data_IF_201334133029
#
_entry.id   IF_201334133029
#
_cell.length_a   1.000
_cell.length_b   1.000
_cell.length_c   1.000
_cell.angle_alpha   90.00
_cell.angle_beta   90.00
_cell.angle_gamma   90.00
#
_symmetry.space_group_name_H-M   'P 1'
#
loop_
_entity.id
_entity.type
_entity.pdbx_description
1 polymer ?
#
# COMPACT_ATOMS: atom_id res chain seq x y z
N UNK A 1 34.44 13.67 13.10
CA UNK A 1 33.84 12.97 11.31
C UNK A 1 33.69 11.52 11.51
N UNK A 2 32.81 11.46 11.51
CA UNK A 2 32.24 10.03 11.54
C UNK A 2 32.99 9.08 9.65
N UNK A 3 33.78 8.14 9.77
CA UNK A 3 34.53 7.98 9.08
C UNK A 3 33.09 6.62 8.66
N UNK A 4 32.27 6.70 7.55
CA UNK A 4 31.37 5.65 7.11
C UNK A 4 32.79 4.64 6.63
N UNK A 5 32.13 3.20 7.26
CA UNK A 5 32.43 1.84 6.38
C UNK A 5 32.33 1.88 5.16
N UNK A 6 31.88 2.75 4.21
CA UNK A 6 30.83 2.16 3.22
C UNK A 6 32.16 1.50 2.45
N UNK A 7 31.31 0.25 1.42
CA UNK A 7 32.45 -0.27 0.45
C UNK A 7 32.21 0.41 -1.17
N UNK A 8 33.13 0.40 -2.15
CA UNK A 8 33.23 1.29 -3.23
C UNK A 8 31.99 0.84 -4.03
N UNK A 9 31.17 2.04 -4.44
CA UNK A 9 29.90 2.00 -5.35
C UNK A 9 29.92 0.66 -6.69
N UNK A 10 30.93 0.72 -7.39
CA UNK A 10 31.46 -0.98 -8.04
C UNK A 10 31.39 -2.19 -7.69
N UNK A 11 31.45 -2.12 -6.48
CA UNK A 11 31.80 -3.30 -5.61
C UNK A 11 30.39 -3.87 -5.54
N UNK A 12 29.39 -3.07 -4.57
CA UNK A 12 27.85 -2.92 -4.01
C UNK A 12 27.14 -3.31 -5.72
N UNK A 13 27.40 -2.81 -6.78
CA UNK A 13 26.59 -3.19 -8.14
C UNK A 13 27.05 -4.45 -8.71
N UNK A 14 28.10 -4.64 -8.61
CA UNK A 14 28.86 -6.14 -9.26
C UNK A 14 28.26 -7.23 -8.06
N UNK A 15 28.33 -6.51 -6.77
CA UNK A 15 27.40 -7.95 -5.73
C UNK A 15 26.36 -7.88 -5.85
N UNK A 16 25.13 -6.94 -6.51
CA UNK A 16 23.81 -6.57 -6.53
C UNK A 16 23.58 -7.51 -7.92
N UNK A 17 24.51 -7.30 -8.62
CA UNK A 17 23.87 -7.78 -10.53
C UNK A 17 24.18 -9.19 -9.81
N UNK A 18 25.22 -9.96 -9.56
CA UNK A 18 25.78 -11.25 -9.05
C UNK A 18 24.80 -11.93 -8.60
N UNK A 19 24.17 -11.27 -7.33
CA UNK A 19 22.99 -12.04 -6.28
C UNK A 19 21.94 -11.80 -6.92
N UNK A 20 21.59 -11.28 -7.76
CA UNK A 20 20.17 -11.47 -8.82
C UNK A 20 20.19 -12.64 -9.73
N UNK A 21 21.16 -12.48 -10.72
CA UNK A 21 21.48 -13.80 -11.43
C UNK A 21 22.04 -14.77 -10.98
N UNK A 22 22.43 -15.15 -9.97
CA UNK A 22 22.99 -16.01 -9.52
C UNK A 22 24.86 -16.33 -10.38
N UNK A 23 25.32 -15.35 -11.01
CA UNK A 23 26.11 -15.74 -11.85
C UNK A 23 27.03 -14.61 -12.10
N UNK A 24 27.79 -14.70 -12.23
CA UNK A 24 29.05 -14.16 -12.32
C UNK A 24 29.34 -13.16 -13.99
N UNK A 25 28.73 -14.55 -14.91
CA UNK A 25 28.91 -13.98 -16.58
C UNK A 25 27.83 -13.17 -16.58
N UNK A 26 26.44 -13.26 -15.75
CA UNK A 26 25.54 -12.73 -16.50
C UNK A 26 25.08 -11.10 -15.97
N UNK A 27 26.11 -11.47 -14.33
CA UNK A 27 26.15 -9.83 -14.19
C UNK A 27 27.11 -9.15 -14.86
N UNK A 28 28.59 -9.71 -15.51
CA UNK A 28 29.27 -9.06 -16.22
C UNK A 28 28.68 -8.43 -17.02
N UNK A 29 27.90 -9.13 -17.96
CA UNK A 29 27.18 -8.71 -19.08
C UNK A 29 26.43 -7.74 -18.91
N UNK A 30 25.26 -7.97 -17.91
CA UNK A 30 24.62 -6.72 -17.55
C UNK A 30 25.45 -5.08 -17.14
N UNK A 31 26.78 -5.06 -16.65
CA UNK A 31 27.64 -4.16 -16.06
C UNK A 31 28.40 -3.79 -17.63
N UNK A 32 28.40 -4.62 -18.22
CA UNK A 32 29.48 -4.36 -19.52
C UNK A 32 31.02 -4.43 -18.58
N UNK A 33 31.05 -5.18 -18.14
CA UNK A 33 32.44 -5.71 -17.40
C UNK A 33 32.30 -7.25 -17.86
N UNK A 34 34.03 -7.34 -17.74
CA UNK A 34 34.60 -8.75 -17.62
C UNK A 34 34.12 -9.81 -16.67
N UNK A 35 33.80 -11.01 -16.59
CA UNK A 35 33.57 -12.29 -15.18
C UNK A 35 34.90 -11.39 -14.43
N UNK A 36 36.17 -11.53 -14.92
CA UNK A 36 37.13 -11.54 -13.67
C UNK A 36 37.00 -9.89 -13.36
N UNK A 37 36.80 -9.17 -13.90
CA UNK A 37 36.48 -7.91 -12.87
C UNK A 37 35.30 -7.94 -12.17
N UNK A 38 34.08 -8.33 -12.18
CA UNK A 38 33.28 -8.78 -11.69
C UNK A 38 33.95 -9.72 -10.00
N UNK A 39 34.48 -10.66 -10.42
CA UNK A 39 34.81 -11.41 -9.61
C UNK A 39 36.06 -10.89 -8.66
N UNK A 40 36.63 -10.01 -9.08
CA UNK A 40 37.70 -8.95 -8.16
C UNK A 40 36.75 -8.14 -7.66
N UNK A 41 35.84 -7.47 -7.46
CA UNK A 41 34.95 -6.59 -7.16
C UNK A 41 34.43 -7.03 -5.90
N UNK A 42 33.97 -8.52 -5.98
CA UNK A 42 33.26 -9.30 -4.99
C UNK A 42 34.04 -9.82 -4.12
N UNK A 43 35.10 -10.15 -4.39
CA UNK A 43 36.56 -10.39 -3.70
C UNK A 43 37.23 -9.10 -2.89
N UNK A 44 37.07 -8.09 -3.30
CA UNK A 44 37.38 -7.21 -2.72
C UNK A 44 36.25 -6.09 -1.45
N UNK A 45 35.03 -6.79 -2.31
CA UNK A 45 34.29 -6.56 -1.20
C UNK A 45 34.08 -7.42 0.59
N UNK A 46 34.13 -8.87 -0.36
CA UNK A 46 34.46 -10.12 0.93
C UNK A 46 35.28 -9.66 1.70
N UNK A 47 36.53 -9.11 1.27
CA UNK A 47 37.97 -8.92 2.29
C UNK A 47 37.58 -7.99 3.39
N UNK A 48 36.83 -6.88 2.22
CA UNK A 48 36.65 -5.72 3.04
C UNK A 48 35.33 -5.95 4.39
N UNK A 49 34.99 -6.89 4.14
CA UNK A 49 33.50 -7.12 5.14
C UNK A 49 33.91 -8.56 5.86
N UNK A 50 35.25 -9.09 5.35
CA UNK A 50 35.50 -10.22 6.72
C UNK A 50 34.66 -11.29 6.19
N UNK A 51 33.74 -11.49 5.35
CA UNK A 51 32.58 -12.57 5.33
C UNK A 51 32.92 -13.05 3.53
N UNK A 52 32.32 -14.51 3.37
CA UNK A 52 32.14 -15.13 2.20
C UNK A 52 30.56 -14.63 2.05
N UNK A 53 30.38 -13.88 0.81
CA UNK A 53 29.10 -13.84 0.51
C UNK A 53 28.58 -14.62 -0.47
N UNK A 54 29.96 -15.37 -1.07
CA UNK A 54 29.20 -16.22 -2.11
C UNK A 54 29.81 -17.58 -1.77
N UNK A 55 29.28 -18.86 -2.12
CA UNK A 55 30.00 -20.21 -2.50
C UNK A 55 29.56 -21.07 -3.59
N UNK A 56 30.96 -21.20 -4.16
CA UNK A 56 30.42 -22.54 -5.12
C UNK A 56 29.83 -23.99 -4.80
N UNK A 57 28.86 -24.20 -5.09
CA UNK A 57 27.87 -25.08 -5.27
C UNK A 57 27.74 -25.96 -6.70
N UNK A 58 28.45 -26.95 -6.74
CA UNK A 58 28.63 -27.92 -8.26
C UNK A 58 28.48 -27.15 -9.66
N UNK A 59 29.56 -25.86 -9.33
CA UNK A 59 30.24 -25.28 -10.03
C UNK A 59 28.98 -24.02 -10.83
N UNK A 60 27.90 -24.07 -9.37
CA UNK A 60 26.82 -22.44 -9.58
C UNK A 60 27.39 -21.87 -8.47
N UNK A 61 27.72 -20.64 -8.73
CA UNK A 61 27.61 -19.09 -7.55
C UNK A 61 26.61 -19.38 -6.86
N UNK A 62 26.37 -19.30 -5.70
CA UNK A 62 25.15 -19.35 -4.85
C UNK A 62 25.58 -18.45 -3.58
N UNK A 63 24.50 -17.57 -3.27
CA UNK A 63 24.51 -16.76 -1.98
C UNK A 63 24.74 -17.57 -0.59
N UNK A 64 25.58 -16.96 0.28
CA UNK A 64 25.49 -17.38 1.52
C UNK A 64 24.61 -17.29 2.34
N UNK A 65 24.52 -17.81 3.76
CA UNK A 65 23.26 -16.53 4.92
C UNK A 65 23.87 -15.03 4.40
N UNK A 66 24.66 -14.99 4.98
CA UNK A 66 24.96 -13.42 4.97
C UNK A 66 25.19 -13.05 3.55
N UNK A 67 25.41 -13.45 2.40
CA UNK A 67 24.96 -12.79 1.73
C UNK A 67 23.52 -12.83 0.75
N UNK A 68 22.43 -13.44 0.94
CA UNK A 68 21.19 -13.23 1.42
C UNK A 68 20.94 -12.14 2.06
N UNK A 69 21.35 -11.74 3.60
CA UNK A 69 21.26 -10.44 4.21
C UNK A 69 21.37 -9.47 3.44
N UNK A 70 22.46 -9.67 3.02
CA UNK A 70 23.21 -8.43 2.54
C UNK A 70 22.90 -7.68 1.62
N UNK A 71 22.63 -8.84 0.48
CA UNK A 71 21.84 -8.60 -1.06
C UNK A 71 20.67 -7.39 -0.72
N UNK A 72 19.62 -8.21 0.02
CA UNK A 72 18.52 -7.07 0.01
C UNK A 72 18.59 -5.99 0.79
N UNK A 73 19.72 -5.73 1.63
CA UNK A 73 19.88 -4.12 2.33
C UNK A 73 20.42 -3.70 1.21
N UNK A 74 22.10 -4.08 0.54
CA UNK A 74 22.61 -3.68 -0.50
C UNK A 74 21.57 -2.85 -1.96
N UNK A 75 20.59 -3.81 -2.22
CA UNK A 75 19.41 -3.53 -3.40
C UNK A 75 18.53 -2.28 -2.80
N UNK A 76 18.06 -2.51 -1.59
CA UNK A 76 17.60 -1.36 -1.18
C UNK A 76 18.07 0.20 -1.39
N UNK A 77 19.51 -0.26 -0.76
CA UNK A 77 20.12 1.21 -0.81
C UNK A 77 20.58 1.45 -2.02
N UNK A 78 20.82 0.64 -2.76
CA UNK A 78 21.01 1.25 -4.27
C UNK A 78 19.51 1.99 -4.82
N UNK A 79 18.98 1.11 -4.67
CA UNK A 79 17.24 1.71 -5.31
C UNK A 79 17.15 2.94 -5.16
N UNK A 80 16.78 3.04 -3.43
CA UNK A 80 17.07 4.16 -3.09
C UNK A 80 17.89 5.55 -3.54
N UNK A 81 19.22 5.45 -4.13
CA UNK A 81 20.53 6.47 -4.12
C UNK A 81 19.70 6.74 -5.92
N UNK A 82 19.02 5.60 -6.42
CA UNK A 82 18.93 5.75 -7.90
C UNK A 82 17.64 6.66 -7.99
N UNK A 83 16.66 6.53 -6.69
CA UNK A 83 15.33 7.40 -6.84
C UNK A 83 15.82 8.82 -6.17
N UNK A 84 16.72 9.02 -5.26
CA UNK A 84 17.22 10.60 -4.77
C UNK A 84 17.93 11.01 -5.95
N UNK A 85 18.62 10.23 -6.92
CA UNK A 85 19.22 11.01 -7.75
C UNK A 85 18.49 11.48 -9.10
N UNK A 86 17.13 10.48 -9.43
CA UNK A 86 16.38 10.70 -10.30
C UNK A 86 15.50 11.95 -10.03
N UNK A 87 15.54 11.98 -9.19
CA UNK A 87 14.47 13.15 -8.00
C UNK A 87 15.24 14.35 -8.49
N UNK A 88 16.43 14.37 -8.04
CA UNK A 88 17.45 15.72 -8.35
C UNK A 88 17.51 16.18 -9.90
N UNK A 89 17.69 15.17 -10.76
CA UNK A 89 17.78 15.22 -12.38
C UNK A 89 16.54 15.80 -12.78
N UNK A 90 15.07 15.45 -12.40
CA UNK A 90 14.16 15.49 -12.64
C UNK A 90 13.60 17.26 -12.53
N UNK A 91 14.13 17.90 -11.28
CA UNK A 91 13.12 18.87 -10.81
C UNK A 91 14.06 19.90 -10.36
N UNK A 92 15.33 19.35 -10.22
CA UNK A 92 16.38 20.57 -10.20
C UNK A 92 16.36 21.58 -8.37
N UNK A 93 16.82 22.21 -8.08
CA UNK A 93 16.81 22.87 -7.02
C UNK A 93 15.71 23.18 -5.95
N UNK A 94 14.34 23.07 -6.61
CA UNK A 94 12.83 24.05 -6.54
C UNK A 94 11.92 23.00 -6.31
N UNK A 95 11.81 21.58 -6.28
CA UNK A 95 10.70 20.51 -6.17
C UNK A 95 10.63 19.64 -5.34
N UNK A 96 9.81 19.15 -4.91
CA UNK A 96 9.77 18.26 -3.58
C UNK A 96 8.75 16.67 -4.19
N UNK A 97 9.09 15.61 -3.66
CA UNK A 97 9.01 14.55 -3.91
C UNK A 97 8.21 14.44 -2.39
N UNK A 98 7.45 13.64 -2.32
CA UNK A 98 6.35 13.11 -1.47
C UNK A 98 6.10 11.45 -1.87
N UNK A 99 6.62 10.70 -1.05
CA UNK A 99 6.82 8.90 -1.19
C UNK A 99 5.65 8.61 -0.66
N UNK A 100 4.65 8.19 -1.31
CA UNK A 100 3.27 8.10 -0.01
C UNK A 100 2.52 6.23 -0.74
N UNK A 101 2.90 5.73 0.84
CA UNK A 101 2.08 4.72 0.88
C UNK A 101 0.79 5.07 0.76
N UNK A 102 -0.21 3.82 -0.12
CA UNK A 102 -1.47 4.29 -0.39
C UNK A 102 -2.54 2.13 -0.53
N UNK A 103 -3.35 2.71 0.10
CA UNK A 103 -3.90 1.65 -0.27
C UNK A 103 -5.05 1.29 -1.51
N UNK A 104 -4.79 0.16 -2.12
CA UNK A 104 -4.89 0.45 -3.96
C UNK A 104 -6.25 1.06 -4.43
N UNK A 105 -7.14 0.68 -3.63
CA UNK A 105 -8.76 1.07 -3.94
C UNK A 105 -9.02 2.62 -3.40
N UNK A 106 -8.62 3.07 -2.58
CA UNK A 106 -8.50 4.33 -2.15
C UNK A 106 -8.01 5.56 -2.93
N UNK A 107 -6.67 4.82 -3.50
CA UNK A 107 -6.34 5.51 -4.22
C UNK A 107 -6.66 5.61 -5.72
N UNK A 108 -7.23 4.92 -6.25
CA UNK A 108 -7.74 4.88 -7.60
C UNK A 108 -9.29 5.64 -7.11
N UNK A 109 -10.01 5.50 -6.32
CA UNK A 109 -11.25 6.17 -6.42
C UNK A 109 -11.77 7.28 -5.50
N UNK A 110 -10.43 7.61 -4.83
CA UNK A 110 -10.52 8.45 -3.73
C UNK A 110 -10.23 9.80 -4.05
N UNK A 111 -8.85 9.35 -3.98
CA UNK A 111 -7.43 10.19 -4.21
C UNK A 111 -7.22 10.50 -4.89
N UNK A 112 -6.75 10.20 -6.48
CA UNK A 112 -6.06 10.29 -7.60
C UNK A 112 -7.25 11.14 -8.61
N UNK A 113 -8.68 11.24 -8.75
CA UNK A 113 -9.29 12.34 -9.02
C UNK A 113 -9.42 13.22 -8.95
N UNK A 114 -9.21 13.29 -7.28
CA UNK A 114 -8.90 14.91 -6.52
C UNK A 114 -7.26 15.53 -6.97
N UNK A 115 -6.30 14.80 -7.16
CA UNK A 115 -4.97 15.28 -7.51
C UNK A 115 -4.71 15.98 -8.39
N UNK A 116 -5.77 16.33 -9.61
CA UNK A 116 -5.65 17.25 -10.16
C UNK A 116 -5.69 19.07 -9.31
N UNK A 117 -6.48 18.86 -8.64
CA UNK A 117 -6.47 20.19 -7.53
C UNK A 117 -4.95 20.44 -6.73
N UNK A 118 -4.38 19.10 -6.30
CA UNK A 118 -3.66 19.62 -5.61
C UNK A 118 -1.85 19.66 -6.45
N UNK A 119 -2.89 19.56 -7.87
CA UNK A 119 -0.93 19.59 -8.50
C UNK A 119 -1.29 21.49 -9.14
N UNK A 120 -2.62 21.85 -9.38
CA UNK A 120 -2.70 23.00 -9.45
C UNK A 120 -2.35 23.94 -8.50
N UNK A 121 -3.03 23.61 -7.09
CA UNK A 121 -2.48 24.52 -6.32
C UNK A 121 -0.62 24.48 -5.93
N UNK A 122 -0.19 23.18 -6.08
CA UNK A 122 1.16 23.07 -5.36
C UNK A 122 2.24 22.31 -6.72
N UNK A 123 2.44 23.06 -7.83
CA UNK A 123 2.98 22.69 -8.74
C UNK A 123 4.27 22.06 -8.90
N UNK A 124 4.72 22.98 -7.83
CA UNK A 124 6.38 22.32 -7.15
C UNK A 124 6.30 20.89 -6.41
N UNK A 125 5.67 20.00 -6.22
CA UNK A 125 5.05 19.22 -5.34
C UNK A 125 4.42 18.11 -6.23
N UNK A 126 5.41 17.03 -6.16
CA UNK A 126 5.05 15.40 -6.71
C UNK A 126 4.76 14.25 -6.30
N UNK A 127 3.42 13.84 -5.99
CA UNK A 127 3.55 12.66 -5.02
C UNK A 127 3.26 11.68 -6.08
N UNK A 128 4.42 10.51 -5.47
CA UNK A 128 4.74 9.34 -5.80
C UNK A 128 3.89 8.50 -4.77
N UNK A 129 3.34 7.27 -5.67
CA UNK A 129 2.26 6.30 -4.52
C UNK A 129 2.89 5.08 -4.84
N UNK A 130 2.98 4.65 -3.96
CA UNK A 130 3.34 2.60 -3.91
C UNK A 130 2.23 2.03 -2.94
N UNK A 131 1.71 0.64 -3.48
CA UNK A 131 0.74 0.25 -2.71
C UNK A 131 1.18 -0.31 -1.66
N UNK A 132 1.04 0.27 -0.19
CA UNK A 132 0.77 -1.05 1.45
C UNK A 132 -0.50 -1.16 1.72
N UNK A 133 -0.99 -2.77 2.06
CA UNK A 133 -2.07 -2.38 2.78
C UNK A 133 -2.06 -3.15 4.20
N UNK A 134 -1.21 -3.13 4.61
CA UNK A 134 -0.57 -3.41 6.33
C UNK A 134 0.47 -1.91 6.49
N UNK A 135 0.47 -2.24 7.87
CA UNK A 135 1.76 -1.20 8.48
C UNK A 135 2.83 -2.11 8.93
N UNK A 136 3.56 -0.76 8.31
CA UNK A 136 5.29 -0.96 8.25
C UNK A 136 6.15 -0.56 8.67
N UNK A 137 7.41 -0.56 9.11
CA UNK A 137 8.57 0.28 10.20
C UNK A 137 8.65 1.30 8.62
N UNK A 138 8.41 2.24 8.88
CA UNK A 138 8.66 3.79 7.68
C UNK A 138 10.54 3.24 7.31
N UNK A 139 11.34 3.00 8.51
CA UNK A 139 12.56 3.21 8.40
C UNK A 139 13.48 1.66 7.60
N UNK A 140 12.17 0.99 6.57
CA UNK A 140 12.50 0.09 6.48
C UNK A 140 12.23 0.33 4.74
N UNK A 141 11.59 1.56 4.93
CA UNK A 141 10.74 1.40 3.26
C UNK A 141 11.61 3.40 2.82
N UNK A 142 11.16 3.44 1.56
CA UNK A 142 11.31 4.68 1.13
C UNK A 142 10.35 5.81 1.47
N UNK A 143 9.20 5.63 1.63
CA UNK A 143 7.55 5.93 2.20
C UNK A 143 7.91 6.86 3.31
N UNK A 144 7.14 8.25 3.02
CA UNK A 144 7.43 9.36 4.06
C UNK A 144 6.10 9.81 4.79
N UNK A 145 5.05 8.96 3.80
CA UNK A 145 4.17 8.61 4.10
C UNK A 145 2.88 7.97 4.12
N UNK A 146 1.96 7.19 4.88
CA UNK A 146 1.03 6.23 3.97
C UNK A 146 -0.77 6.94 4.87
N UNK A 147 -1.35 6.54 3.48
CA UNK A 147 -2.67 6.52 4.10
C UNK A 147 -3.02 4.90 4.48
N UNK A 148 -3.72 4.96 5.81
CA UNK A 148 -3.79 3.86 6.44
C UNK A 148 -5.21 3.58 7.05
N UNK A 149 -5.90 2.42 7.20
CA UNK A 149 -6.99 2.43 7.40
C UNK A 149 -7.20 1.33 8.71
N UNK A 150 -7.55 2.02 9.66
CA UNK A 150 -7.91 0.93 10.88
C UNK A 150 -7.96 1.96 12.40
N UNK A 151 -6.98 1.30 13.17
CA UNK A 151 -6.91 2.41 14.58
C UNK A 151 -5.53 2.87 14.06
N UNK A 152 -4.99 4.06 14.29
CA UNK A 152 -3.90 4.89 14.58
C UNK A 152 -2.52 4.74 15.96
N UNK A 153 -3.40 3.47 15.87
CA UNK A 153 -2.18 2.52 16.86
C UNK A 153 -0.83 2.32 16.10
N UNK A 154 0.32 3.09 15.55
CA UNK A 154 1.64 3.08 14.56
C UNK A 154 2.67 3.63 15.24
N UNK A 155 3.54 2.43 15.98
CA UNK A 155 4.31 3.25 16.81
C UNK A 155 5.74 4.34 16.13
N UNK A 156 5.67 5.25 16.89
CA UNK A 156 6.54 6.24 16.05
C UNK A 156 6.08 6.83 15.03
N UNK A 157 4.70 7.18 15.05
CA UNK A 157 3.86 7.85 13.94
C UNK A 157 3.14 9.08 14.59
N UNK A 158 2.63 10.17 13.39
CA UNK A 158 1.95 10.77 13.90
C UNK A 158 0.90 10.30 12.68
N UNK A 159 -0.47 10.50 12.87
CA UNK A 159 -1.73 10.09 12.43
C UNK A 159 -2.68 11.15 12.46
N UNK A 160 -3.09 11.62 11.28
CA UNK A 160 -4.59 12.76 10.81
C UNK A 160 -5.28 12.01 10.62
N UNK A 161 -6.45 11.84 11.24
CA UNK A 161 -7.86 11.54 10.48
C UNK A 161 -8.35 11.86 9.41
N UNK A 162 -8.54 11.34 8.81
CA UNK A 162 -9.36 11.75 7.24
C UNK A 162 -10.64 11.91 7.46
N UNK A 163 -11.37 10.44 7.76
CA UNK A 163 -12.71 10.04 7.36
C UNK A 163 -13.06 8.59 8.20
N UNK A 164 -14.05 8.55 8.44
CA UNK A 164 -14.81 7.07 9.01
C UNK A 164 -15.46 6.55 7.54
N UNK A 165 -15.95 5.42 7.86
CA UNK A 165 -16.20 4.36 6.53
C UNK A 165 -17.49 4.07 6.81
N UNK A 166 -18.09 3.66 5.92
CA UNK A 166 -19.42 3.25 5.49
C UNK A 166 -19.56 2.07 4.59
N UNK A 167 -19.57 1.01 5.51
CA UNK A 167 -19.85 -0.30 4.06
C UNK A 167 -20.89 -0.55 3.99
N UNK A 168 -21.19 -1.09 2.83
CA UNK A 168 -22.82 -1.52 1.99
C UNK A 168 -21.85 -2.60 1.46
N UNK A 169 -23.86 -3.81 1.41
CA UNK A 169 -23.37 -5.06 0.99
C UNK A 169 -23.93 -4.89 -0.72
N UNK A 170 -22.82 -4.89 -1.81
CA UNK A 170 -23.20 -4.87 -3.26
C UNK A 170 -23.09 -5.84 -3.70
N UNK A 171 -24.24 -6.17 -4.62
CA UNK A 171 -23.81 -7.56 -5.91
C UNK A 171 -24.48 -7.34 -7.61
N UNK A 172 -24.46 -7.90 -8.40
CA UNK A 172 -25.28 -8.17 -9.75
C UNK A 172 -26.69 -7.86 -9.35
N UNK A 173 -28.12 -6.98 -9.64
CA UNK A 173 -29.22 -7.18 -9.63
C UNK A 173 -29.65 -8.60 -10.20
N UNK A 174 -29.37 -9.10 -10.77
CA UNK A 174 -29.48 -11.13 -11.44
C UNK A 174 -29.20 -11.54 -10.20
N UNK A 175 -28.54 -11.43 -9.24
CA UNK A 175 -28.33 -12.65 -8.18
C UNK A 175 -29.36 -12.68 -7.65
N UNK A 176 -30.32 -11.54 -6.92
CA UNK A 176 -31.05 -11.48 -6.56
C UNK A 176 -32.25 -11.98 -6.98
N UNK A 177 -32.87 -13.43 -6.55
CA UNK A 177 -34.06 -13.83 -6.72
C UNK A 177 -35.51 -13.80 -6.00
N UNK A 178 -35.11 -12.88 -5.46
CA UNK A 178 -36.21 -11.98 -4.44
C UNK A 178 -35.55 -10.69 -3.72
N UNK A 179 -36.66 -10.11 -3.41
CA UNK A 179 -36.24 -8.14 -2.45
C UNK A 179 -35.39 -9.26 -1.12
N UNK A 180 -34.59 -8.33 -1.25
CA UNK A 180 -33.71 -8.66 0.53
C UNK A 180 -34.36 -7.47 1.14
N UNK A 181 -35.07 -8.22 2.36
CA UNK A 181 -36.56 -7.14 3.36
C UNK A 181 -35.28 -7.06 4.77
N UNK A 182 -34.39 -8.32 5.44
CA UNK A 182 -33.75 -7.88 6.26
C UNK A 182 -32.14 -8.86 6.12
N UNK A 183 -31.32 -8.36 6.94
CA UNK A 183 -30.11 -8.82 6.76
C UNK A 183 -29.73 -9.96 6.63
N UNK A 184 -30.40 -10.88 7.38
CA UNK A 184 -30.42 -12.54 7.71
C UNK A 184 -30.61 -13.16 6.04
N UNK A 185 -31.55 -12.51 5.23
CA UNK A 185 -31.83 -13.02 4.21
C UNK A 185 -30.81 -12.75 2.92
N UNK A 186 -29.26 -11.94 3.60
CA UNK A 186 -28.36 -12.00 2.35
C UNK A 186 -27.45 -13.03 2.68
N UNK A 187 -27.69 -13.98 3.75
CA UNK A 187 -26.98 -15.33 4.08
C UNK A 187 -27.51 -16.61 3.13
N UNK A 188 -28.55 -16.14 2.47
CA UNK A 188 -29.04 -16.90 1.74
C UNK A 188 -28.33 -16.89 0.21
N UNK A 189 -27.35 -15.93 -0.08
CA UNK A 189 -26.48 -15.92 -1.09
C UNK A 189 -25.08 -16.04 -0.87
N UNK A 190 -23.94 -16.32 -1.74
CA UNK A 190 -22.51 -16.52 -1.49
C UNK A 190 -22.32 -15.03 -0.82
N UNK A 191 -21.46 -15.37 0.30
CA UNK A 191 -21.07 -13.92 0.37
C UNK A 191 -19.27 -13.67 0.12
N UNK A 192 -18.86 -12.97 -0.15
CA UNK A 192 -17.31 -12.23 -0.40
C UNK A 192 -16.64 -11.57 0.14
N UNK A 193 -15.50 -11.95 0.67
CA UNK A 193 -14.40 -11.34 2.44
C UNK A 193 -13.60 -11.11 1.63
N UNK A 194 -13.03 -10.09 1.38
CA UNK A 194 -11.82 -9.12 1.72
C UNK A 194 -10.74 -10.21 2.84
N UNK A 195 -9.82 -10.03 2.80
CA UNK A 195 -8.51 -11.12 3.07
C UNK A 195 -8.09 -9.99 3.95
N UNK A 196 -7.98 -8.61 3.85
CA UNK A 196 -7.72 -7.23 4.84
C UNK A 196 -8.61 -7.13 5.50
N UNK A 197 -9.81 -7.36 5.65
CA UNK A 197 -11.17 -7.17 6.43
C UNK A 197 -11.83 -8.72 6.96
N UNK A 198 -10.90 -9.63 7.88
CA UNK A 198 -11.81 -10.57 7.70
C UNK A 198 -12.91 -11.16 8.71
N UNK A 199 -13.23 -10.24 9.04
CA UNK A 199 -14.45 -9.98 10.70
C UNK A 199 -15.40 -9.41 9.80
N UNK A 200 -15.08 -8.43 8.69
CA UNK A 200 -16.01 -7.39 7.98
C UNK A 200 -17.32 -7.99 8.18
N UNK A 201 -17.87 -8.90 7.78
CA UNK A 201 -19.14 -9.54 7.29
C UNK A 201 -20.00 -9.85 9.03
N UNK A 202 -18.90 -10.31 9.57
CA UNK A 202 -19.52 -10.58 10.85
C UNK A 202 -19.62 -9.48 12.08
N UNK A 203 -18.81 -8.45 11.93
CA UNK A 203 -18.93 -7.10 12.77
C UNK A 203 -20.46 -6.49 12.13
N UNK A 204 -20.81 -6.39 10.73
CA UNK A 204 -21.65 -5.59 9.85
C UNK A 204 -23.02 -6.49 10.26
N UNK A 205 -22.93 -7.79 10.40
CA UNK A 205 -24.27 -9.04 10.50
C UNK A 205 -24.57 -8.35 12.37
N UNK A 206 -23.90 -8.31 13.14
CA UNK A 206 -23.79 -8.34 14.49
C UNK A 206 -24.21 -6.96 14.85
N UNK A 207 -23.68 -5.66 14.18
CA UNK A 207 -24.14 -4.58 14.40
C UNK A 207 -25.66 -4.27 13.87
N UNK A 208 -26.35 -5.12 13.20
CA UNK A 208 -27.44 -5.10 12.86
C UNK A 208 -28.42 -6.57 13.05
N UNK A 209 -27.25 -6.92 14.64
CA UNK A 209 -28.79 -7.83 15.46
C UNK A 209 -28.64 -9.40 14.86
N UNK A 210 -27.80 -9.65 13.87
CA UNK A 210 -27.94 -11.15 13.89
C UNK A 210 -26.34 -11.91 13.55
N UNK A 211 -26.58 -12.96 14.54
CA UNK A 211 -25.35 -13.68 14.98
C UNK A 211 -25.56 -15.15 14.22
N UNK A 212 -24.75 -15.67 13.31
CA UNK A 212 -24.69 -16.72 12.67
C UNK A 212 -23.33 -17.16 12.45
N UNK A 213 -22.85 -18.26 12.04
CA UNK A 213 -21.60 -18.55 11.52
C UNK A 213 -21.50 -18.88 9.80
N UNK A 214 -22.44 -18.49 9.67
CA UNK A 214 -22.54 -18.54 8.08
C UNK A 214 -21.91 -17.30 7.76
N UNK A 215 -21.78 -16.05 8.41
CA UNK A 215 -20.96 -14.55 8.18
C UNK A 215 -19.53 -14.72 7.88
N UNK A 216 -19.08 -15.94 8.37
CA UNK A 216 -17.45 -16.07 8.12
C UNK A 216 -17.19 -16.75 7.14
N UNK A 217 -18.06 -17.68 6.34
CA UNK A 217 -17.77 -18.88 5.04
C UNK A 217 -18.44 -17.46 4.00
N UNK A 218 -16.93 -18.09 2.81
CA UNK A 218 -17.18 -17.80 1.69
C UNK A 218 -15.84 -17.40 0.73
N UNK A 219 -15.81 -16.81 -0.32
CA UNK A 219 -14.88 -17.29 -0.60
C UNK A 219 -13.99 -15.39 -0.52
N UNK A 220 -12.73 -15.43 -0.71
CA UNK A 220 -11.82 -14.74 -0.04
C UNK A 220 -10.92 -13.85 -1.38
N UNK A 221 -11.27 -12.15 -0.97
CA UNK A 221 -10.00 -11.78 -2.36
C UNK A 221 -9.29 -10.77 -1.19
N UNK A 222 -8.03 -10.28 -2.00
CA UNK A 222 -6.97 -9.58 -1.29
C UNK A 222 -7.56 -7.95 -1.43
N UNK A 223 -8.13 -7.45 -2.60
CA UNK A 223 -8.44 -6.17 -3.07
C UNK A 223 -9.56 -5.94 -3.15
N UNK A 224 -10.30 -4.86 -2.46
CA UNK A 224 -11.99 -4.09 -2.72
C UNK A 224 -12.44 -4.00 -4.29
N UNK A 225 -11.18 -3.86 -5.77
CA UNK A 225 -11.56 -4.05 -6.93
C UNK A 225 -12.19 -5.37 -7.47
N UNK A 226 -11.29 -6.57 -6.67
CA UNK A 226 -11.45 -7.71 -6.71
C UNK A 226 -13.04 -8.03 -6.20
N UNK A 227 -13.26 -7.95 -5.41
CA UNK A 227 -14.49 -8.15 -4.88
C UNK A 227 -15.50 -7.12 -5.53
N UNK A 228 -15.68 -5.97 -6.01
CA UNK A 228 -16.61 -5.30 -6.47
C UNK A 228 -16.63 -6.00 -7.99
N UNK A 229 -15.53 -6.09 -8.76
CA UNK A 229 -15.43 -7.36 -9.70
C UNK A 229 -15.95 -8.78 -9.73
N UNK A 230 -16.03 -9.10 -8.70
CA UNK A 230 -16.37 -10.49 -8.54
C UNK A 230 -18.01 -10.56 -8.58
N UNK A 231 -18.47 -9.47 -7.56
CA UNK A 231 -20.18 -9.16 -7.16
C UNK A 231 -20.90 -8.86 -8.27
N UNK A 232 -20.28 -7.84 -9.50
CA UNK A 232 -20.76 -7.27 -10.71
C UNK A 232 -21.04 -8.41 -11.53
N UNK A 233 -19.92 -9.64 -11.70
CA UNK A 233 -20.39 -11.04 -12.34
C UNK A 233 -20.80 -11.93 -11.60
N UNK A 234 -21.65 -11.47 -10.90
CA UNK A 234 -22.33 -12.22 -10.13
C UNK A 234 -22.13 -13.24 -9.07
N UNK A 235 -20.93 -13.67 -8.51
CA UNK A 235 -20.43 -14.49 -8.18
C UNK A 235 -21.01 -14.07 -6.37
N UNK A 236 -21.11 -13.47 -6.01
CA UNK A 236 -22.20 -13.35 -4.85
C UNK A 236 -22.41 -11.93 -3.87
N UNK A 237 -22.49 -11.62 -2.96
CA UNK A 237 -22.89 -10.20 -2.68
C UNK A 237 -21.47 -9.49 -1.98
N UNK A 238 -21.02 -8.66 -2.25
CA UNK A 238 -19.70 -8.29 -1.40
C UNK A 238 -19.87 -6.79 -0.30
N UNK A 239 -19.33 -7.35 0.80
CA UNK A 239 -19.31 -5.82 1.56
C UNK A 239 -18.20 -4.95 1.34
N UNK A 240 -18.39 -3.77 0.72
CA UNK A 240 -17.78 -2.75 0.38
C UNK A 240 -17.22 -1.51 0.68
N UNK A 241 -16.78 -0.45 1.15
CA UNK A 241 -16.94 1.03 1.43
C UNK A 241 -18.07 1.94 0.39
N UNK A 242 -19.05 2.50 0.79
CA UNK A 242 -19.84 2.98 -0.16
C UNK A 242 -19.32 3.84 -1.37
N UNK A 243 -18.25 4.68 -0.76
CA UNK A 243 -17.40 5.83 -1.82
C UNK A 243 -16.71 4.77 -2.63
N UNK A 244 -16.35 3.47 -2.81
CA UNK A 244 -15.83 2.69 -3.68
C UNK A 244 -16.82 2.51 -5.04
N UNK A 245 -18.02 2.95 -4.54
CA UNK A 245 -19.20 2.18 -5.88
C UNK A 245 -20.05 3.21 -6.17
N UNK A 246 -20.42 3.76 -5.27
CA UNK A 246 -21.27 4.99 -5.84
C UNK A 246 -21.38 5.94 -6.65
N UNK A 247 -20.43 6.01 -7.40
CA UNK A 247 -20.01 6.61 -8.31
C UNK A 247 -20.84 5.96 -9.91
N UNK A 248 -20.74 4.69 -9.44
CA UNK A 248 -19.95 3.34 -10.05
C UNK A 248 -21.03 2.55 -10.25
N UNK A 249 -21.95 2.27 -9.55
CA UNK A 249 -23.30 1.19 -9.21
C UNK A 249 -23.96 0.73 -10.49
N UNK A 250 -24.51 1.90 -11.06
CA UNK A 250 -25.02 1.75 -12.34
C UNK A 250 -24.47 1.53 -13.57
N UNK A 251 -23.47 1.45 -13.99
CA UNK A 251 -21.80 1.21 -14.81
C UNK A 251 -21.83 -0.04 -14.70
N UNK A 252 -21.64 -0.82 -13.44
CA UNK A 252 -21.12 -1.70 -13.16
C UNK A 252 -22.18 -3.20 -12.95
N UNK A 253 -23.77 -2.37 -13.23
CA UNK A 253 -24.69 -3.17 -13.28
C UNK A 253 -24.95 -3.71 -11.44
N UNK A 254 -24.37 -3.24 -10.57
CA UNK A 254 -24.75 -3.16 -9.18
C UNK A 254 -25.45 -2.78 -8.74
N UNK A 255 -26.02 -3.49 -7.46
CA UNK A 255 -26.78 -2.80 -6.61
C UNK A 255 -26.72 -3.00 -5.28
N UNK A 256 -27.52 -2.00 -4.49
CA UNK A 256 -27.11 -2.43 -3.10
C UNK A 256 -28.29 -2.96 -2.48
N UNK A 257 -28.84 -4.32 -2.32
CA UNK A 257 -29.76 -4.96 -1.66
C UNK A 257 -30.09 -4.79 -0.67
N UNK A 258 -29.25 -4.08 0.25
CA UNK A 258 -29.47 -3.82 1.39
C UNK A 258 -28.80 -2.39 2.07
N UNK A 259 -29.84 -1.14 2.48
CA UNK A 259 -29.20 0.09 2.49
C UNK A 259 -29.51 -0.15 3.88
N UNK A 260 -28.74 -0.45 4.64
CA UNK A 260 -28.53 -0.39 6.16
C UNK A 260 -26.66 -0.19 6.77
N UNK A 261 -27.17 1.42 6.76
CA UNK A 261 -26.00 1.60 7.75
C UNK A 261 -25.09 1.10 8.73
N UNK A 262 -23.62 0.07 8.60
CA UNK A 262 -22.74 0.08 9.87
C UNK A 262 -22.15 0.60 9.49
N UNK A 263 -21.56 1.50 10.82
CA UNK A 263 -19.98 2.35 11.08
C UNK A 263 -19.45 1.28 11.57
N UNK A 264 -18.19 1.39 10.72
CA UNK A 264 -16.99 0.53 11.10
C UNK A 264 -16.03 1.01 12.37
N UNK A 265 -15.63 0.38 13.48
CA UNK A 265 -15.10 0.76 14.33
C UNK A 265 -13.47 1.45 13.46
N UNK A 266 -12.87 1.32 12.81
CA UNK A 266 -11.61 1.91 11.88
C UNK A 266 -12.40 3.03 10.96
N UNK A 267 -11.18 3.99 10.78
CA UNK A 267 -11.30 4.59 9.83
C UNK A 267 -9.69 5.22 9.03
N UNK A 268 -9.95 6.30 7.99
CA UNK A 268 -9.49 6.42 6.97
C UNK A 268 -7.84 7.22 8.19
N UNK A 269 -6.59 7.35 7.84
CA UNK A 269 -5.70 8.39 8.39
C UNK A 269 -4.56 8.43 7.53
N UNK A 270 -4.05 10.15 7.37
CA UNK A 270 -2.46 9.49 6.96
C UNK A 270 -1.76 9.91 7.92
N UNK A 271 -0.61 8.64 7.97
CA UNK A 271 0.12 8.23 9.01
C UNK A 271 1.87 8.59 8.24
N UNK A 272 2.60 9.31 9.33
CA UNK A 272 3.59 9.65 8.78
C UNK A 272 4.50 9.85 10.17
N UNK A 273 6.16 9.77 9.99
CA UNK A 273 7.28 9.26 11.32
C UNK A 273 7.09 10.86 11.47
N UNK A 274 7.05 10.83 12.87
CA UNK A 274 6.91 12.15 13.96
C UNK A 274 8.19 13.31 13.36
N UNK A 275 9.18 12.47 13.73
CA UNK A 275 10.34 13.23 12.84
C UNK A 275 10.37 14.09 11.59
N UNK A 276 9.76 13.69 10.68
CA UNK A 276 9.55 13.90 9.20
C UNK A 276 8.66 15.11 8.90
N UNK A 277 7.71 15.21 10.21
CA UNK A 277 6.30 16.16 10.03
C UNK A 277 7.03 17.40 9.50
N UNK A 278 8.22 17.95 8.77
CA UNK A 278 8.18 19.20 8.86
C UNK A 278 8.45 19.59 7.11
N UNK A 279 8.81 18.53 6.40
CA UNK A 279 8.96 18.41 4.99
C UNK A 279 7.93 19.35 3.93
N UNK A 280 8.33 20.40 3.34
CA UNK A 280 7.36 20.77 2.37
C UNK A 280 7.08 19.90 2.06
N UNK A 281 6.91 18.63 0.72
CA UNK A 281 6.27 18.47 0.05
C UNK A 281 4.97 17.88 1.05
N UNK A 282 5.25 17.03 2.37
CA UNK A 282 4.26 16.29 2.97
C UNK A 282 3.65 17.19 3.88
N UNK A 283 3.99 18.46 4.06
CA UNK A 283 3.17 19.35 4.84
C UNK A 283 2.14 19.82 4.13
N UNK A 284 2.14 20.30 2.49
CA UNK A 284 1.62 20.66 1.65
C UNK A 284 0.54 19.93 1.42
N UNK A 285 1.01 18.40 1.38
CA UNK A 285 -0.25 17.21 0.60
C UNK A 285 -0.68 17.09 1.95
N UNK A 286 -0.32 17.39 3.42
CA UNK A 286 -1.11 16.83 4.69
C UNK A 286 -2.16 17.95 4.75
N UNK A 287 -2.03 19.39 4.55
CA UNK A 287 -2.78 20.58 4.35
C UNK A 287 -3.86 20.58 3.51
N UNK A 288 -3.30 19.92 2.36
CA UNK A 288 -4.70 19.36 0.73
C UNK A 288 -5.21 18.39 1.75
N UNK A 289 -4.91 17.33 2.02
CA UNK A 289 -5.45 16.12 2.05
C UNK A 289 -6.44 16.36 2.98
N UNK A 290 -6.19 17.17 4.48
CA UNK A 290 -6.95 16.97 4.92
C UNK A 290 -8.45 18.21 5.11
N UNK A 291 -7.79 19.20 4.30
CA UNK A 291 -9.14 20.39 3.69
C UNK A 291 -10.00 19.38 2.93
N UNK A 292 -9.78 18.41 2.06
CA UNK A 292 -10.49 17.65 0.80
C UNK A 292 -11.31 16.21 1.84
N UNK A 293 -10.49 16.07 2.47
CA UNK A 293 -11.46 14.68 3.83
C UNK A 293 -12.55 15.58 4.49
N UNK A 294 -12.09 16.78 4.82
CA UNK A 294 -13.32 17.77 5.74
C UNK A 294 -14.44 18.09 4.69
N UNK A 295 -14.05 18.49 3.48
CA UNK A 295 -15.12 18.66 2.16
C UNK A 295 -15.94 17.39 2.19
N UNK A 296 -15.20 16.64 1.96
CA UNK A 296 -16.11 15.10 1.65
C UNK A 296 -16.86 15.01 2.85
N UNK A 297 -16.25 14.60 4.38
CA UNK A 297 -16.99 14.65 5.54
C UNK A 297 -18.07 15.66 5.55
N UNK A 298 -18.67 16.46 5.08
CA UNK A 298 -19.20 17.65 5.44
C UNK A 298 -20.41 17.28 4.28
N UNK A 299 -20.04 16.57 3.11
CA UNK A 299 -21.44 16.39 2.50
C UNK A 299 -21.41 14.88 2.58
N UNK A 300 -20.78 14.17 3.51
CA UNK A 300 -21.24 12.85 3.79
C UNK A 300 -21.19 12.92 5.59
N UNK A 301 -22.27 13.01 5.98
CA UNK A 301 -22.23 13.20 7.48
C UNK A 301 -21.83 12.16 8.33
N UNK A 302 -22.46 11.00 7.87
CA UNK A 302 -21.86 9.78 8.53
C UNK A 302 -20.47 9.25 8.46
N UNK A 303 -19.84 10.07 7.90
CA UNK A 303 -18.24 9.89 7.57
C UNK A 303 -17.08 10.68 8.41
N UNK A 304 -18.11 11.93 9.06
CA UNK A 304 -17.50 12.53 9.76
C UNK A 304 -16.97 12.33 11.44
N UNK A 305 -17.37 11.15 12.20
CA UNK A 305 -16.80 10.47 13.38
C UNK A 305 -15.92 10.23 13.34
N UNK A 306 -14.77 9.95 14.43
CA UNK A 306 -13.61 9.99 14.57
C UNK A 306 -14.06 8.90 15.57
N UNK A 307 -13.75 7.30 15.37
CA UNK A 307 -14.13 6.06 16.09
C UNK A 307 -13.76 6.48 17.26
N UNK A 308 -12.68 7.29 17.47
CA UNK A 308 -11.71 7.05 19.23
C UNK A 308 -12.06 8.43 19.81
N UNK A 309 -13.28 9.10 19.79
CA UNK A 309 -13.74 9.95 20.43
C UNK A 309 -15.47 9.67 21.09
N UNK A 310 -15.64 8.54 20.67
CA UNK A 310 -17.07 8.07 21.49
C UNK A 310 -16.62 7.33 22.55
#
# INVERSE_FOLDING_TARGET
MRKFKIPNMGALLAFEAAARHESFTHAARELFLTESAVSRQINTLESNLGVRLFVRVKQRVVLTKAGKVYSAQVRRSLEQLDRDTLSIIAHGSGGGYLELAVLPTFASQWLIPRLAAFNAQYPDVRVNMGVRTGTFPFADTHFEAAIHYGKPTWPGTSADFLFSEEVVPVCAASLLARPVETAADLLDYPLLHSTTRPDGWASWFANLGVDDNRTMQGVRYELHTMLISAAAAGLGIALVPRFFVDAQLEQLGLVIPLDALAVADSAYYLVYPTELSHGKPLTSFREWLLREAAAYSAVNPGLAGNPETV
#
